data_IF_759678379419
#
_entry.id   IF_759678379419
#
_cell.length_a   1.000
_cell.length_b   1.000
_cell.length_c   1.000
_cell.angle_alpha   90.00
_cell.angle_beta   90.00
_cell.angle_gamma   90.00
#
_symmetry.space_group_name_H-M   'P 1'
#
loop_
_entity.id
_entity.type
_entity.pdbx_description
1 polymer ?
#
# COMPACT_ATOMS: atom_id res chain seq x y z
N UNK A 1 -16.08 25.46 -10.11
CA UNK A 1 -15.51 24.03 -11.43
C UNK A 1 -14.68 23.05 -10.62
N UNK A 2 -14.29 22.65 -10.24
CA UNK A 2 -12.73 21.89 -9.75
C UNK A 2 -13.06 20.37 -9.01
N UNK A 3 -13.06 19.36 -10.13
CA UNK A 3 -13.41 18.17 -9.65
C UNK A 3 -13.00 17.13 -10.77
N UNK A 4 -11.68 16.74 -10.60
CA UNK A 4 -11.23 15.60 -11.58
C UNK A 4 -9.97 15.53 -11.54
N UNK A 5 -9.12 15.48 -10.48
CA UNK A 5 -7.85 15.55 -10.40
C UNK A 5 -7.17 14.28 -9.33
N UNK A 6 -8.21 14.11 -8.47
CA UNK A 6 -7.64 13.30 -7.26
C UNK A 6 -7.37 11.36 -7.77
N UNK A 7 -8.73 10.89 -8.77
CA UNK A 7 -9.16 9.75 -9.13
C UNK A 7 -7.96 9.08 -10.10
N UNK A 8 -7.22 9.96 -10.35
CA UNK A 8 -6.30 9.92 -11.41
C UNK A 8 -4.95 9.42 -10.90
N UNK A 9 -4.64 9.84 -9.59
CA UNK A 9 -3.08 9.59 -8.65
C UNK A 9 -3.25 7.87 -8.65
N UNK A 10 -3.95 7.35 -8.09
CA UNK A 10 -4.22 6.36 -7.12
C UNK A 10 -4.20 5.13 -8.36
N UNK A 11 -5.17 5.73 -9.30
CA UNK A 11 -5.33 4.75 -10.78
C UNK A 11 -3.88 4.94 -11.11
N UNK A 12 -3.07 6.14 -11.23
CA UNK A 12 -1.81 5.76 -11.90
C UNK A 12 -0.50 4.84 -11.05
N UNK A 13 -0.93 5.21 -9.57
CA UNK A 13 0.16 4.54 -8.63
C UNK A 13 -0.22 3.12 -8.79
N UNK A 14 -1.52 2.34 -9.20
CA UNK A 14 -2.13 1.34 -9.32
C UNK A 14 -1.29 0.77 -10.70
N UNK A 15 -1.59 1.73 -11.72
CA UNK A 15 -1.42 1.75 -13.25
C UNK A 15 0.07 1.40 -13.54
N UNK A 16 1.01 1.61 -12.92
CA UNK A 16 2.28 1.94 -12.90
C UNK A 16 3.19 0.88 -12.19
N UNK A 17 2.71 0.71 -10.70
CA UNK A 17 3.15 -1.10 -10.15
C UNK A 17 2.11 -2.09 -11.18
N UNK A 18 1.35 -1.90 -11.84
CA UNK A 18 0.66 -3.18 -12.71
C UNK A 18 0.94 -3.41 -13.87
N UNK A 19 1.16 -2.39 -14.63
CA UNK A 19 2.08 -2.53 -15.93
C UNK A 19 3.66 -2.60 -15.89
N UNK A 20 4.37 -2.70 -14.93
CA UNK A 20 5.73 -2.89 -14.82
C UNK A 20 6.09 -4.32 -14.69
N UNK A 21 5.19 -5.22 -14.93
CA UNK A 21 5.29 -6.58 -14.82
C UNK A 21 5.16 -6.91 -16.65
N UNK A 22 6.15 -6.78 -17.28
CA UNK A 22 6.74 -8.29 -18.14
C UNK A 22 8.67 -7.99 -18.18
N UNK A 23 9.11 -9.22 -17.10
CA UNK A 23 9.72 -9.30 -17.19
C UNK A 23 10.70 -9.81 -18.68
N UNK A 24 11.36 -8.56 -19.64
CA UNK A 24 12.19 -8.92 -20.13
C UNK A 24 12.98 -9.74 -19.47
N UNK A 25 13.22 -11.29 -19.64
CA UNK A 25 14.02 -12.26 -19.19
C UNK A 25 14.62 -12.66 -20.66
N UNK A 26 16.06 -11.94 -20.91
CA UNK A 26 16.66 -12.41 -21.80
C UNK A 26 18.35 -11.63 -21.99
N UNK A 27 19.32 -11.99 -21.96
CA UNK A 27 20.56 -11.43 -22.19
C UNK A 27 21.63 -11.28 -21.04
N UNK A 28 21.85 -12.18 -20.24
CA UNK A 28 23.15 -12.35 -19.49
C UNK A 28 24.20 -13.20 -19.69
N UNK A 29 25.14 -13.71 -20.57
CA UNK A 29 25.59 -14.83 -21.12
C UNK A 29 26.87 -14.27 -20.54
N UNK A 30 27.42 -15.36 -20.21
CA UNK A 30 28.93 -15.07 -19.23
C UNK A 30 30.01 -15.06 -20.46
N UNK A 31 30.58 -13.93 -20.16
CA UNK A 31 32.29 -13.82 -20.92
C UNK A 31 33.48 -14.43 -20.11
N UNK A 32 34.34 -14.88 -20.69
CA UNK A 32 35.41 -15.65 -19.58
C UNK A 32 36.39 -14.67 -19.60
N UNK A 33 36.73 -15.03 -17.84
CA UNK A 33 38.18 -15.00 -17.05
C UNK A 33 39.18 -14.00 -18.23
N UNK A 34 39.83 -13.10 -18.00
CA UNK A 34 41.10 -12.93 -18.72
C UNK A 34 42.10 -12.74 -16.67
N UNK A 35 42.95 -12.82 -16.80
CA UNK A 35 44.05 -13.48 -15.60
C UNK A 35 45.37 -12.43 -16.68
N UNK A 36 45.81 -11.30 -15.86
CA UNK A 36 47.00 -11.35 -15.81
C UNK A 36 47.60 -9.44 -14.68
N UNK A 37 48.70 -9.45 -14.29
CA UNK A 37 48.77 -9.68 -12.74
C UNK A 37 49.05 -8.75 -12.21
N UNK A 38 49.84 -9.04 -11.22
CA UNK A 38 49.82 -7.58 -9.91
C UNK A 38 50.87 -7.14 -10.19
N UNK A 39 50.91 -5.45 -9.26
CA UNK A 39 52.14 -4.60 -9.24
C UNK A 39 51.36 -3.97 -8.04
N UNK A 40 52.18 -4.54 -6.82
CA UNK A 40 52.40 -3.64 -5.72
C UNK A 40 52.67 -2.31 -5.16
N UNK A 41 52.18 -1.30 -5.56
CA UNK A 41 52.85 -0.07 -5.23
C UNK A 41 51.61 0.45 -3.88
N UNK A 42 52.39 1.01 -2.95
CA UNK A 42 52.58 1.57 -1.02
C UNK A 42 52.05 2.93 -1.94
N UNK A 43 50.71 3.12 -1.59
CA UNK A 43 50.15 4.91 -1.22
C UNK A 43 49.45 5.04 0.10
N UNK A 44 50.68 5.27 1.30
CA UNK A 44 49.85 5.55 2.43
C UNK A 44 49.29 6.86 2.94
N UNK A 45 48.00 7.00 3.22
CA UNK A 45 47.99 8.07 4.03
C UNK A 45 47.75 9.62 3.17
N UNK A 46 46.77 9.97 2.55
CA UNK A 46 45.61 10.96 2.99
C UNK A 46 44.14 10.65 1.88
N UNK A 47 43.66 9.95 3.17
CA UNK A 47 42.25 10.32 3.12
C UNK A 47 41.70 10.84 4.20
N UNK A 48 41.68 12.22 4.62
CA UNK A 48 40.87 12.86 5.91
C UNK A 48 39.89 14.05 4.69
N UNK A 49 38.89 13.26 5.46
CA UNK A 49 37.46 13.99 5.30
C UNK A 49 36.87 14.61 4.26
N UNK A 50 36.05 14.03 2.99
CA UNK A 50 35.58 13.79 2.21
C UNK A 50 34.29 13.57 2.50
N UNK A 51 33.92 12.27 3.45
CA UNK A 51 32.76 11.50 3.60
C UNK A 51 31.64 12.37 4.61
N UNK A 52 32.08 13.46 5.42
CA UNK A 52 31.16 14.18 5.62
C UNK A 52 30.06 15.12 4.78
N UNK A 53 30.21 15.06 3.84
CA UNK A 53 29.07 16.18 2.88
C UNK A 53 28.22 15.25 2.10
N UNK A 54 28.54 13.83 2.00
CA UNK A 54 27.54 13.26 0.98
C UNK A 54 26.74 12.80 1.90
N UNK A 55 26.89 12.51 3.32
CA UNK A 55 25.81 11.69 4.52
C UNK A 55 25.01 13.28 4.73
N UNK A 56 25.76 14.52 4.62
CA UNK A 56 24.70 15.38 4.85
C UNK A 56 23.36 15.89 3.59
N UNK A 57 24.03 15.14 2.36
CA UNK A 57 22.92 15.41 0.99
C UNK A 57 22.17 14.53 1.53
N UNK A 58 22.32 12.76 1.22
CA UNK A 58 21.54 11.50 1.50
C UNK A 58 20.49 12.27 3.14
N UNK A 59 20.99 12.73 4.03
CA UNK A 59 20.53 13.06 5.28
C UNK A 59 19.25 14.57 4.67
N UNK A 60 19.42 15.07 4.53
CA UNK A 60 18.70 16.46 3.55
C UNK A 60 17.53 15.59 2.71
N UNK A 61 18.19 14.91 1.48
CA UNK A 61 17.19 13.84 1.06
C UNK A 61 16.06 13.37 1.49
N UNK A 62 16.60 12.23 2.29
CA UNK A 62 15.66 11.65 3.57
C UNK A 62 14.51 12.27 4.29
N UNK A 63 15.16 13.57 4.57
CA UNK A 63 14.09 14.71 5.42
C UNK A 63 12.90 15.10 4.26
N UNK A 64 13.62 15.95 2.88
CA UNK A 64 12.76 15.92 2.06
C UNK A 64 11.79 14.99 1.81
N UNK A 65 12.17 13.82 1.50
CA UNK A 65 11.50 12.76 0.97
C UNK A 65 10.41 11.88 1.87
N UNK A 66 10.67 11.81 3.42
CA UNK A 66 9.90 11.73 4.77
C UNK A 66 8.58 12.94 5.00
N UNK A 67 9.15 14.40 4.91
CA UNK A 67 8.16 15.46 4.36
C UNK A 67 7.34 15.75 3.31
N UNK A 68 7.59 15.13 2.32
CA UNK A 68 6.73 14.65 1.19
C UNK A 68 5.63 13.32 1.19
N UNK A 69 5.82 12.70 2.29
CA UNK A 69 5.42 11.29 2.41
C UNK A 69 4.36 12.03 3.22
N UNK A 70 5.06 12.36 4.50
CA UNK A 70 3.61 13.04 5.34
C UNK A 70 2.84 13.83 4.59
N UNK A 71 3.32 15.15 3.69
CA UNK A 71 2.38 15.52 3.30
C UNK A 71 1.95 15.02 2.47
N UNK A 72 1.97 14.06 1.71
CA UNK A 72 0.63 13.13 1.16
C UNK A 72 -0.17 12.34 1.59
N UNK A 73 0.45 11.55 2.93
CA UNK A 73 -0.09 10.95 3.53
C UNK A 73 -1.51 11.93 4.43
N UNK A 74 -0.97 13.05 4.69
CA UNK A 74 -1.88 14.09 5.40
C UNK A 74 -3.03 14.37 4.93
N UNK A 75 -2.80 14.64 3.20
CA UNK A 75 -3.44 15.28 2.37
C UNK A 75 -4.71 14.16 1.76
N UNK A 76 -4.03 12.98 1.39
CA UNK A 76 -4.88 11.68 1.58
C UNK A 76 -5.95 11.80 2.51
N UNK A 77 -5.56 11.44 3.64
CA UNK A 77 -5.76 11.27 5.02
C UNK A 77 -7.60 13.03 5.32
N UNK A 78 -6.70 13.78 5.01
CA UNK A 78 -7.45 14.99 4.95
C UNK A 78 -8.34 14.92 3.97
N UNK A 79 -8.30 14.31 2.66
CA UNK A 79 -9.34 13.82 1.68
C UNK A 79 -10.98 12.98 1.62
N UNK A 80 -10.02 12.08 2.63
CA UNK A 80 -10.67 10.70 3.15
C UNK A 80 -11.32 11.62 4.23
N UNK A 81 -11.11 12.26 5.66
CA UNK A 81 -11.88 13.21 6.56
C UNK A 81 -12.36 14.70 5.79
N UNK A 82 -13.00 14.48 4.54
CA UNK A 82 -13.84 15.78 3.91
C UNK A 82 -15.14 14.40 3.51
N UNK A 83 -14.61 13.14 2.82
CA UNK A 83 -15.82 12.55 2.66
C UNK A 83 -16.65 11.62 3.68
N UNK A 84 -15.97 11.47 4.40
CA UNK A 84 -16.79 10.93 5.71
C UNK A 84 -17.51 12.19 6.93
N UNK A 85 -17.67 13.43 6.03
CA UNK A 85 -18.30 14.45 6.70
C UNK A 85 -19.39 14.79 7.25
N UNK A 86 -20.20 13.27 7.84
CA UNK A 86 -21.23 13.13 8.78
C UNK A 86 -20.93 13.17 10.21
N UNK A 87 -19.29 12.35 10.31
CA UNK A 87 -18.78 11.99 11.53
C UNK A 87 -18.14 12.55 12.36
N UNK A 88 -18.00 13.63 12.86
CA UNK A 88 -17.32 15.04 13.60
C UNK A 88 -16.36 14.71 14.46
N UNK A 89 -15.18 14.64 14.27
CA UNK A 89 -14.38 14.64 15.70
C UNK A 89 -13.16 16.08 15.67
N UNK A 90 -12.73 16.35 16.42
CA UNK A 90 -12.00 17.49 16.73
C UNK A 90 -10.30 17.18 15.78
N UNK A 91 -10.51 17.28 15.20
CA UNK A 91 -8.77 16.91 13.95
C UNK A 91 -7.83 17.83 14.39
N UNK A 92 -8.32 18.74 15.08
CA UNK A 92 -6.86 19.73 15.60
C UNK A 92 -6.37 19.53 16.80
N UNK A 93 -7.03 18.17 17.41
CA UNK A 93 -6.25 17.33 18.44
C UNK A 93 -4.87 17.23 18.53
N UNK A 94 -3.71 17.94 19.39
CA UNK A 94 -2.57 17.48 19.13
C UNK A 94 -1.98 15.72 18.92
N UNK A 95 -2.69 15.29 20.03
CA UNK A 95 -2.41 13.55 20.66
C UNK A 95 -3.09 13.45 19.12
N UNK A 96 -4.26 13.17 18.31
CA UNK A 96 -3.94 12.72 16.87
C UNK A 96 -3.39 12.82 15.77
N UNK A 97 -2.59 14.00 15.83
CA UNK A 97 -1.87 14.26 14.93
C UNK A 97 -0.48 14.03 15.54
N UNK A 98 -0.47 13.51 16.75
CA UNK A 98 1.09 12.85 16.87
C UNK A 98 0.67 11.21 16.70
N UNK A 99 -0.21 10.93 16.93
CA UNK A 99 0.06 9.30 16.84
C UNK A 99 -0.42 9.35 15.04
N UNK A 100 -0.72 9.53 14.09
CA UNK A 100 -0.61 9.69 13.39
C UNK A 100 0.61 9.79 12.44
N UNK A 101 1.25 10.86 12.97
CA UNK A 101 2.75 10.97 12.61
C UNK A 101 3.72 10.01 12.87
N UNK A 102 3.57 9.09 13.96
CA UNK A 102 3.78 8.03 14.70
C UNK A 102 3.51 6.68 13.65
N UNK A 103 2.36 6.94 13.06
CA UNK A 103 1.68 5.68 12.28
C UNK A 103 2.52 5.74 10.69
N UNK A 104 2.92 6.99 10.05
CA UNK A 104 3.60 7.19 8.89
C UNK A 104 5.15 7.49 8.88
N UNK A 105 4.98 7.22 10.09
CA UNK A 105 6.99 6.83 10.24
C UNK A 105 7.50 4.94 10.45
N UNK A 106 6.33 4.51 11.08
CA UNK A 106 6.20 3.16 11.00
C UNK A 106 6.32 2.76 9.73
N UNK A 107 5.29 3.11 9.00
CA UNK A 107 4.97 2.68 7.16
C UNK A 107 6.14 3.08 6.30
N UNK A 108 7.00 4.38 6.72
CA UNK A 108 8.04 5.17 5.98
C UNK A 108 9.00 3.74 6.23
N UNK A 109 9.30 3.65 7.27
CA UNK A 109 10.35 2.15 8.03
C UNK A 109 10.23 1.31 7.17
N UNK A 110 9.33 0.69 7.23
CA UNK A 110 8.51 -0.42 6.66
C UNK A 110 9.15 -0.33 4.91
N UNK A 111 8.87 0.24 4.52
CA UNK A 111 9.37 1.04 2.98
C UNK A 111 10.86 0.97 3.01
N UNK A 112 11.25 1.66 3.70
CA UNK A 112 12.71 1.30 3.71
C UNK A 112 13.36 0.16 3.67
N UNK A 113 12.84 -0.82 4.72
CA UNK A 113 13.03 -2.27 4.39
C UNK A 113 13.24 -3.03 3.44
N UNK A 114 11.82 -2.54 2.90
CA UNK A 114 11.55 -3.24 1.06
C UNK A 114 13.51 -2.55 0.16
N UNK A 115 13.34 -1.46 0.43
CA UNK A 115 14.48 -0.76 -0.52
C UNK A 115 15.97 -1.43 0.05
N UNK A 116 16.04 -2.01 1.03
CA UNK A 116 17.38 -2.21 1.94
C UNK A 116 17.19 -3.85 1.53
N UNK A 117 16.19 -4.58 0.54
CA UNK A 117 16.63 -5.92 0.52
C UNK A 117 15.99 -6.58 1.71
N UNK A 118 15.08 -6.02 2.63
CA UNK A 118 15.19 -6.89 3.60
C UNK A 118 13.02 -7.04 3.99
N UNK A 119 12.77 -7.66 3.13
CA UNK A 119 11.20 -7.60 2.80
C UNK A 119 10.45 -7.98 4.02
N UNK A 120 11.29 -9.49 4.22
CA UNK A 120 10.65 -9.98 5.89
C UNK A 120 10.32 -9.39 6.92
N UNK A 121 11.10 -7.99 7.42
CA UNK A 121 11.49 -7.08 8.78
C UNK A 121 10.04 -5.97 8.22
N UNK A 122 10.14 -6.12 6.99
CA UNK A 122 8.83 -5.07 5.94
C UNK A 122 7.51 -5.76 6.35
N UNK A 123 7.35 -6.96 6.50
CA UNK A 123 5.79 -7.49 6.71
C UNK A 123 5.87 -7.28 8.16
N UNK A 124 6.63 -7.77 9.09
CA UNK A 124 6.80 -7.81 10.84
C UNK A 124 5.84 -6.46 11.06
N UNK A 125 6.90 -5.48 10.55
CA UNK A 125 6.62 -4.26 11.09
C UNK A 125 4.77 -3.71 10.63
N UNK A 126 4.05 -4.56 9.50
CA UNK A 126 3.13 -3.88 9.11
C UNK A 126 2.16 -4.85 10.23
N UNK A 127 2.56 -6.12 9.87
CA UNK A 127 2.19 -7.02 10.90
C UNK A 127 2.03 -5.96 12.53
N UNK A 128 2.96 -5.75 12.63
CA UNK A 128 3.03 -5.04 14.51
C UNK A 128 1.80 -3.94 14.43
N UNK A 129 1.93 -3.44 13.26
CA UNK A 129 1.19 -2.13 12.49
C UNK A 129 -0.56 -2.45 13.08
N UNK A 130 -0.55 -3.31 12.32
CA UNK A 130 -2.09 -3.49 12.40
C UNK A 130 -2.26 -4.24 13.67
N UNK A 131 -1.34 -5.33 14.42
CA UNK A 131 -1.78 -5.63 15.43
C UNK A 131 -2.01 -4.55 16.84
N UNK A 132 -1.12 -3.58 16.58
CA UNK A 132 -1.36 -2.65 17.47
C UNK A 132 -2.80 -1.50 17.09
N UNK A 133 -3.12 -1.30 16.18
CA UNK A 133 -4.35 -0.82 15.91
C UNK A 133 -5.56 -1.28 16.24
N UNK A 134 -5.55 -2.87 15.98
CA UNK A 134 -6.53 -3.76 16.84
C UNK A 134 -6.55 -3.51 18.07
N UNK A 135 -5.30 -4.08 18.66
CA UNK A 135 -5.50 -3.68 20.32
C UNK A 135 -6.14 -2.21 20.52
N UNK A 136 -5.46 -1.10 20.33
CA UNK A 136 -6.28 0.18 20.71
C UNK A 136 -8.07 0.09 20.41
N UNK A 137 -8.21 -0.89 19.64
CA UNK A 137 -9.76 -0.92 19.17
C UNK A 137 -10.09 -1.75 20.39
N UNK A 138 -10.02 -2.48 20.63
CA UNK A 138 -10.75 -3.31 22.06
C UNK A 138 -10.42 -1.99 23.86
N UNK A 139 -9.84 -0.82 23.98
CA UNK A 139 -10.17 -0.18 24.77
C UNK A 139 -10.43 1.28 24.37
N UNK A 140 -10.51 1.70 23.38
CA UNK A 140 -11.42 2.97 22.95
C UNK A 140 -12.38 2.81 21.85
N UNK A 141 -13.60 3.84 22.42
CA UNK A 141 -14.63 3.73 21.48
C UNK A 141 -14.60 4.35 19.88
N UNK A 142 -13.35 4.65 19.89
CA UNK A 142 -13.13 4.87 18.28
C UNK A 142 -12.69 4.45 18.02
N UNK A 143 -13.32 3.94 16.29
CA UNK A 143 -12.83 3.17 15.56
C UNK A 143 -11.92 3.58 14.26
N UNK A 144 -10.89 3.26 14.17
CA UNK A 144 -9.29 3.74 13.43
C UNK A 144 -9.84 3.15 12.15
N UNK A 145 -10.72 2.90 11.66
CA UNK A 145 -10.90 2.06 10.47
C UNK A 145 -9.99 2.55 9.26
N UNK A 146 -9.63 3.81 8.88
CA UNK A 146 -8.93 3.94 7.98
C UNK A 146 -6.97 3.42 8.18
N UNK A 147 -7.16 4.39 9.12
CA UNK A 147 -5.36 3.78 9.82
C UNK A 147 -5.20 2.18 9.29
N UNK A 148 -6.13 1.39 9.59
CA UNK A 148 -6.24 0.10 9.72
C UNK A 148 -6.48 -0.45 8.05
N UNK A 149 -7.23 -0.23 7.66
CA UNK A 149 -7.45 0.03 5.97
C UNK A 149 -6.05 -0.12 5.12
N UNK A 150 -5.65 1.05 5.30
CA UNK A 150 -4.33 1.85 5.06
C UNK A 150 -2.73 0.28 5.42
N UNK A 151 -3.09 0.32 6.35
CA UNK A 151 -1.45 -0.64 6.41
C UNK A 151 -1.98 -1.69 6.45
N UNK A 152 -3.39 -2.72 5.94
CA UNK A 152 -3.69 -3.89 5.69
C UNK A 152 -3.68 -3.67 3.56
N UNK A 153 -3.58 -2.79 2.76
CA UNK A 153 -3.66 -2.40 1.75
C UNK A 153 -1.87 -2.89 1.19
N UNK A 154 -1.24 -2.16 1.71
CA UNK A 154 0.34 -1.96 1.60
C UNK A 154 0.92 -3.46 2.28
N UNK A 155 0.18 -4.31 3.34
CA UNK A 155 0.52 -5.40 3.93
C UNK A 155 0.46 -6.59 2.35
N UNK A 156 -1.22 -6.15 2.10
CA UNK A 156 -1.33 -7.42 0.74
C UNK A 156 -0.45 -6.76 -0.53
N UNK A 157 -0.05 -5.50 -0.78
CA UNK A 157 0.87 -5.34 -1.94
C UNK A 157 2.04 -5.65 -1.38
N UNK A 158 3.04 -5.51 -0.81
CA UNK A 158 3.79 -6.23 -0.14
C UNK A 158 4.10 -7.94 -0.25
N UNK A 159 2.71 -8.66 0.17
CA UNK A 159 2.84 -10.19 0.23
C UNK A 159 2.83 -10.24 -1.29
N UNK A 160 2.51 -9.50 -2.02
CA UNK A 160 1.96 -9.96 -3.74
C UNK A 160 3.39 -9.48 -3.76
N UNK A 161 4.40 -9.05 -4.07
CA UNK A 161 5.33 -8.16 -4.57
C UNK A 161 6.54 -9.55 -3.95
N UNK A 162 6.07 -10.13 -2.68
CA UNK A 162 7.69 -11.18 -1.89
C UNK A 162 7.03 -12.19 -2.95
N UNK A 163 6.05 -12.46 -3.78
CA UNK A 163 5.80 -13.94 -4.10
C UNK A 163 5.21 -14.94 -3.46
N UNK A 164 4.28 -14.18 -2.07
CA UNK A 164 4.07 -14.77 -1.05
C UNK A 164 2.35 -15.28 -2.09
N UNK A 165 2.05 -16.55 -1.10
CA UNK A 165 0.87 -17.48 -1.50
C UNK A 165 -0.36 -16.89 -1.40
N UNK A 166 -1.10 -16.74 -2.32
CA UNK A 166 -2.29 -16.26 -2.22
C UNK A 166 -3.37 -16.31 -1.81
N UNK A 167 -3.03 -17.57 -0.83
CA UNK A 167 -4.19 -17.71 0.24
C UNK A 167 -3.67 -16.58 1.42
N UNK A 168 -2.03 -16.73 1.13
CA UNK A 168 -1.88 -15.65 2.85
C UNK A 168 -2.57 -14.28 2.54
N UNK A 169 -2.49 -14.02 1.00
CA UNK A 169 -2.65 -12.91 0.79
C UNK A 169 -4.45 -12.38 1.03
N UNK A 170 -4.99 -13.57 0.75
CA UNK A 170 -6.69 -13.75 1.30
C UNK A 170 -7.00 -13.60 3.12
N UNK A 171 -6.21 -14.22 3.15
CA UNK A 171 -6.20 -13.90 4.87
C UNK A 171 -6.01 -12.72 5.29
N UNK A 172 -5.37 -11.43 4.68
CA UNK A 172 -4.83 -10.45 5.38
C UNK A 172 -6.31 -9.62 5.18
N UNK A 173 -6.88 -9.78 4.06
CA UNK A 173 -8.33 -9.01 3.39
C UNK A 173 -8.91 -9.43 4.33
N UNK A 174 -9.37 -10.79 4.57
CA UNK A 174 -9.90 -12.02 5.27
C UNK A 174 -10.69 -10.69 7.07
N UNK A 175 -8.87 -10.68 7.65
CA UNK A 175 -8.81 -10.61 8.61
C UNK A 175 -9.09 -8.84 9.00
N UNK A 176 -9.21 -8.01 8.13
CA UNK A 176 -9.49 -6.73 7.83
C UNK A 176 -10.92 -6.46 8.44
N UNK A 177 -11.87 -7.23 7.11
CA UNK A 177 -13.43 -7.49 7.41
C UNK A 177 -13.91 -8.25 8.44
N UNK A 178 -12.81 -9.13 9.29
CA UNK A 178 -13.53 -10.02 10.38
C UNK A 178 -13.77 -8.70 11.35
N UNK A 179 -12.46 -7.97 11.62
CA UNK A 179 -12.34 -6.68 12.79
C UNK A 179 -13.00 -5.88 12.04
N UNK A 180 -13.44 -5.03 11.16
CA UNK A 180 -13.96 -4.11 10.52
C UNK A 180 -15.55 -4.09 10.57
N UNK A 181 -15.85 -5.45 10.09
CA UNK A 181 -17.48 -5.44 10.00
C UNK A 181 -18.18 -6.50 11.21
N UNK A 182 -17.47 -7.02 11.76
CA UNK A 182 -17.70 -7.92 12.80
C UNK A 182 -18.17 -7.42 14.29
N UNK A 183 -16.33 -6.57 14.84
CA UNK A 183 -16.67 -6.19 15.91
C UNK A 183 -16.87 -4.57 15.81
N UNK A 184 -16.78 -3.82 14.43
CA UNK A 184 -17.07 -2.44 14.53
C UNK A 184 -18.53 -2.30 14.37
N UNK A 185 -19.71 -2.89 14.55
CA UNK A 185 -21.08 -2.81 14.40
C UNK A 185 -21.75 -2.19 12.50
N UNK A 186 -21.96 -2.02 12.37
CA UNK A 186 -22.99 -2.14 10.86
C UNK A 186 -22.66 -0.85 9.99
N UNK A 187 -21.32 -0.28 10.81
CA UNK A 187 -20.78 1.35 10.18
C UNK A 187 -20.19 0.51 8.50
N UNK A 188 -20.53 0.71 7.39
CA UNK A 188 -20.31 0.66 6.25
C UNK A 188 -19.50 1.96 5.83
N UNK A 189 -18.10 1.84 6.47
CA UNK A 189 -17.25 3.11 6.01
C UNK A 189 -16.57 3.04 4.58
N UNK A 190 -16.28 4.48 3.66
CA UNK A 190 -15.46 4.06 2.88
C UNK A 190 -14.41 3.62 2.70
N UNK A 191 -13.78 3.63 3.86
CA UNK A 191 -12.40 3.03 4.01
C UNK A 191 -12.72 1.33 3.29
N UNK A 192 -13.32 0.94 3.68
CA UNK A 192 -13.86 -1.06 3.69
C UNK A 192 -14.03 -0.66 1.99
N UNK A 193 -14.91 -0.13 1.69
CA UNK A 193 -15.45 -0.14 -0.15
C UNK A 193 -14.42 0.14 -0.25
N UNK A 194 -12.83 0.64 -0.26
CA UNK A 194 -11.72 0.59 -0.77
C UNK A 194 -10.68 -0.93 -0.62
N UNK A 195 -11.03 -1.20 0.75
CA UNK A 195 -10.66 -2.51 0.59
C UNK A 195 -10.77 -3.78 -0.22
N UNK A 196 -12.31 -3.78 -0.59
CA UNK A 196 -13.05 -4.16 -1.32
C UNK A 196 -12.76 -4.23 -2.63
N UNK A 197 -12.62 -3.57 -2.99
CA UNK A 197 -12.26 -2.94 -4.19
C UNK A 197 -10.96 -3.50 -4.80
N UNK A 198 -9.58 -3.17 -4.05
CA UNK A 198 -8.57 -3.70 -4.18
C UNK A 198 -8.49 -5.64 -4.30
N UNK A 199 -8.98 -6.03 -2.94
CA UNK A 199 -9.59 -7.33 -2.63
C UNK A 199 -9.95 -8.26 -3.81
N UNK A 200 -11.51 -7.12 -4.43
CA UNK A 200 -11.97 -7.68 -6.19
C UNK A 200 -10.99 -7.84 -7.09
N UNK A 201 -9.74 -6.70 -7.12
CA UNK A 201 -8.51 -6.78 -8.36
C UNK A 201 -7.70 -7.81 -8.28
N UNK A 202 -7.54 -8.11 -6.73
CA UNK A 202 -6.60 -9.18 -6.49
C UNK A 202 -7.46 -10.39 -7.01
N UNK A 203 -8.65 -10.69 -6.48
CA UNK A 203 -9.37 -12.36 -6.72
C UNK A 203 -9.42 -12.30 -8.57
N UNK A 204 -9.72 -11.51 -9.02
CA UNK A 204 -9.77 -10.93 -10.74
C UNK A 204 -8.21 -11.70 -11.05
N UNK A 205 -6.91 -11.24 -10.69
CA UNK A 205 -5.34 -11.66 -11.21
C UNK A 205 -5.38 -12.87 -10.44
N UNK A 206 -6.37 -13.69 -9.21
CA UNK A 206 -6.44 -14.88 -9.15
C UNK A 206 -7.35 -16.14 -10.13
N UNK A 207 -7.93 -15.51 -11.19
CA UNK A 207 -8.81 -16.51 -11.90
C UNK A 207 -10.10 -15.94 -11.16
N UNK A 208 -10.21 -16.00 -10.40
CA UNK A 208 -11.37 -15.76 -9.57
C UNK A 208 -12.48 -15.09 -9.82
N UNK A 209 -13.43 -14.74 -10.96
CA UNK A 209 -14.02 -13.75 -11.40
C UNK A 209 -15.41 -13.63 -11.01
N UNK A 210 -16.06 -14.48 -10.27
CA UNK A 210 -17.22 -14.50 -9.63
C UNK A 210 -17.16 -14.09 -8.80
N UNK A 211 -16.38 -14.54 -7.24
CA UNK A 211 -15.75 -13.52 -6.61
C UNK A 211 -15.48 -12.40 -6.54
N UNK A 212 -14.79 -11.90 -7.71
CA UNK A 212 -14.54 -10.61 -7.80
C UNK A 212 -15.64 -9.68 -8.22
N UNK A 213 -16.42 -9.62 -8.75
CA UNK A 213 -17.62 -9.06 -8.98
C UNK A 213 -18.43 -9.08 -7.78
N UNK A 214 -18.40 -10.29 -6.82
CA UNK A 214 -19.31 -9.91 -5.50
C UNK A 214 -18.25 -9.05 -5.28
N UNK A 215 -17.48 -8.68 -4.82
CA UNK A 215 -16.61 -8.12 -3.79
C UNK A 215 -16.90 -6.29 -4.38
N UNK A 216 -16.29 -6.25 -5.91
CA UNK A 216 -16.73 -4.87 -6.29
C UNK A 216 -18.04 -4.32 -6.44
N UNK A 217 -19.39 -4.84 -6.83
CA UNK A 217 -20.58 -4.76 -6.83
C UNK A 217 -21.06 -4.21 -5.02
N UNK A 218 -20.04 -4.84 -3.86
CA UNK A 218 -20.15 -4.74 -2.63
C UNK A 218 -19.68 -3.38 -2.27
N UNK A 219 -18.26 -3.18 -2.55
CA UNK A 219 -17.82 -2.23 -2.42
C UNK A 219 -18.29 -0.96 -2.91
N UNK A 220 -18.91 -1.07 -4.27
CA UNK A 220 -19.85 0.54 -5.33
C UNK A 220 -20.98 0.28 -4.22
N UNK A 221 -21.44 -0.51 -3.31
CA UNK A 221 -22.50 -0.30 -2.96
C UNK A 221 -22.37 0.66 -1.00
N UNK A 222 -21.65 -0.13 -0.72
CA UNK A 222 -20.62 0.50 0.22
C UNK A 222 -20.02 2.57 0.00
N UNK A 223 -19.42 2.41 -1.06
CA UNK A 223 -19.37 3.71 -1.96
C UNK A 223 -19.10 3.69 -2.76
N UNK A 224 -20.95 4.74 -3.27
CA UNK A 224 -21.59 5.09 -4.67
C UNK A 224 -20.18 6.02 -5.92
N UNK A 225 -19.29 6.41 -5.12
CA UNK A 225 -18.35 6.62 -6.16
C UNK A 225 -17.36 5.79 -6.48
N UNK A 226 -17.23 4.71 -5.91
CA UNK A 226 -16.57 3.71 -6.80
C UNK A 226 -17.20 3.24 -8.47
N UNK A 227 -18.69 3.82 -8.45
CA UNK A 227 -19.25 3.19 -9.83
C UNK A 227 -18.80 2.91 -10.89
N UNK A 228 -17.86 3.66 -11.50
CA UNK A 228 -16.97 3.99 -12.42
C UNK A 228 -16.08 2.49 -12.65
N UNK A 229 -15.64 1.55 -11.50
CA UNK A 229 -15.00 1.49 -11.33
C UNK A 229 -15.29 -0.64 -11.91
N UNK A 230 -16.45 -0.43 -12.21
CA UNK A 230 -17.54 -1.29 -13.12
C UNK A 230 -17.25 -1.53 -14.44
N UNK A 231 -16.97 0.21 -15.29
CA UNK A 231 -17.09 -0.22 -16.51
C UNK A 231 -15.27 0.23 -16.52
N UNK A 232 -14.47 -0.71 -15.96
CA UNK A 232 -13.44 -1.17 -15.86
C UNK A 232 -13.32 -2.62 -17.07
N UNK A 233 -12.06 -2.49 -17.95
CA UNK A 233 -12.39 -3.63 -19.22
C UNK A 233 -11.97 -5.03 -17.91
N UNK A 234 -11.25 -4.84 -17.24
CA UNK A 234 -11.10 -5.85 -16.33
C UNK A 234 -12.67 -6.86 -15.55
N UNK A 235 -13.13 -5.84 -15.02
CA UNK A 235 -14.73 -6.59 -14.82
C UNK A 235 -15.85 -6.79 -15.98
N UNK A 236 -15.48 -6.03 -17.00
CA UNK A 236 -16.67 -5.83 -17.65
C UNK A 236 -16.24 -7.36 -18.48
N UNK A 237 -15.11 -7.58 -18.94
CA UNK A 237 -14.04 -8.94 -19.57
C UNK A 237 -14.97 -10.51 -18.37
N UNK A 238 -14.27 -9.99 -17.39
CA UNK A 238 -15.03 -10.79 -16.42
C UNK A 238 -16.74 -11.25 -16.23
N UNK A 239 -17.68 -10.49 -16.59
CA UNK A 239 -18.98 -10.13 -16.20
C UNK A 239 -19.15 -11.00 -17.77
N UNK A 240 -18.90 -10.49 -18.56
CA UNK A 240 -19.28 -11.24 -20.12
C UNK A 240 -18.80 -12.79 -20.04
N UNK A 241 -17.71 -12.90 -19.52
CA UNK A 241 -17.46 -14.36 -19.32
C UNK A 241 -18.22 -15.40 -18.56
N UNK A 242 -18.34 -14.63 -17.99
CA UNK A 242 -19.30 -15.16 -16.58
C UNK A 242 -20.82 -15.70 -17.49
N UNK A 243 -21.57 -14.95 -18.45
CA UNK A 243 -22.66 -14.67 -18.55
C UNK A 243 -22.85 -16.25 -20.00
N UNK A 244 -21.85 -15.70 -20.79
CA UNK A 244 -21.33 -17.06 -21.52
C UNK A 244 -21.28 -18.46 -21.37
N UNK A 245 -21.18 -18.34 -19.45
CA UNK A 245 -20.85 -19.70 -19.13
C UNK A 245 -22.55 -20.34 -18.37
N UNK A 246 -23.16 -19.43 -18.82
CA UNK A 246 -24.68 -19.82 -17.89
C UNK A 246 -25.32 -19.65 -19.27
N UNK A 247 -24.86 -19.80 -20.43
CA UNK A 247 -25.69 -19.91 -21.64
C UNK A 247 -25.67 -21.38 -21.92
#
# INVERSE_FOLDING_TARGET
>A
MVRIHLISLFSLFLSHVLLGILPNSDAFSPTPSRQAPMTTTNTRRYFQDETSDVTSFAEKHRREWINRSMAYYSKVMREERRRNLGQVQDYDDPQYQQEFLLLAKKHYFALRKIKDGKPAHAERIYQRIIQEIQDEQEEDEHCDHAQLAVTTLLLALHLQRTGASPKRTRSVFLNFFRVAVVEGGEEECACSAKVLQAFALFELKQNNRQKALQLVKKAVQLDPVLQPVLKWKQFRDASERLQQKMQ
#
